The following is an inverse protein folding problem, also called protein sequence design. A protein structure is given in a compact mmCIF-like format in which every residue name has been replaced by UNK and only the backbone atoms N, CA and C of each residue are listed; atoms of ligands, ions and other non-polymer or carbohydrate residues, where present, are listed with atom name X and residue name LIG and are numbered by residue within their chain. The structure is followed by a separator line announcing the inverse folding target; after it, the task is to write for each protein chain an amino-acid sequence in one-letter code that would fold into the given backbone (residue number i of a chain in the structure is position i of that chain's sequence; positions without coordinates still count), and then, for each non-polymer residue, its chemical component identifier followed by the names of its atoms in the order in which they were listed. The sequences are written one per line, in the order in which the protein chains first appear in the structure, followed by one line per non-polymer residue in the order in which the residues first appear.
data_IF_227661438113
#
_entry.id   IF_227661438113
#
_cell.length_a   1.000
_cell.length_b   1.000
_cell.length_c   1.000
_cell.angle_alpha   90.00
_cell.angle_beta   90.00
_cell.angle_gamma   90.00
#
_symmetry.space_group_name_H-M   'P 1'
#
loop_
_entity.id
_entity.type
_entity.pdbx_description
1 polymer ?
#
# COMPACT_ATOMS: atom_id res chain seq x y z
N UNK A 1 28.10 60.05 -61.19
CA UNK A 1 27.24 60.34 -61.30
C UNK A 1 26.62 61.02 -62.82
N UNK A 2 27.40 61.38 -63.25
CA UNK A 2 27.50 62.21 -65.28
C UNK A 2 26.58 60.79 -65.88
N UNK A 3 25.94 59.76 -65.91
CA UNK A 3 25.33 58.91 -66.09
C UNK A 3 23.55 58.89 -65.87
N UNK A 4 23.70 59.54 -64.51
CA UNK A 4 22.27 59.82 -64.43
C UNK A 4 21.97 60.90 -65.08
N UNK A 5 22.30 61.80 -65.44
CA UNK A 5 21.96 62.96 -65.81
C UNK A 5 21.85 62.94 -67.22
N UNK A 6 22.41 62.16 -68.02
CA UNK A 6 21.90 61.66 -69.25
C UNK A 6 20.52 60.91 -69.21
N UNK A 7 19.81 60.63 -68.85
CA UNK A 7 18.90 59.95 -68.59
C UNK A 7 18.70 58.40 -69.19
N UNK A 8 19.67 57.78 -68.73
CA UNK A 8 20.28 56.39 -68.99
C UNK A 8 19.42 55.82 -67.91
N UNK A 9 18.20 55.33 -67.51
CA UNK A 9 17.77 54.70 -66.39
C UNK A 9 17.44 53.15 -66.25
N UNK A 10 17.07 52.66 -67.41
CA UNK A 10 16.85 51.74 -67.80
C UNK A 10 18.17 50.65 -68.08
N UNK A 11 19.53 51.41 -68.44
CA UNK A 11 20.56 50.08 -67.99
C UNK A 11 20.57 49.83 -66.26
N UNK A 12 20.57 50.90 -65.63
CA UNK A 12 20.43 50.80 -64.23
C UNK A 12 19.44 49.87 -63.79
N UNK A 13 18.21 50.22 -64.65
CA UNK A 13 17.17 49.16 -63.50
C UNK A 13 17.01 47.97 -63.70
N UNK A 14 17.82 47.87 -65.49
CA UNK A 14 18.61 46.39 -65.95
C UNK A 14 19.84 45.50 -64.70
N UNK A 15 20.26 46.51 -64.52
CA UNK A 15 21.69 45.98 -63.29
C UNK A 15 21.06 45.33 -62.36
N UNK A 16 20.19 46.31 -61.78
CA UNK A 16 19.33 46.25 -60.40
C UNK A 16 18.53 44.82 -60.46
N UNK A 17 17.76 44.84 -61.47
CA UNK A 17 16.88 43.42 -61.71
C UNK A 17 17.78 42.50 -61.85
N UNK A 18 19.23 42.01 -62.51
CA UNK A 18 20.38 41.07 -63.07
C UNK A 18 20.64 41.20 -60.96
N UNK A 19 20.82 42.09 -60.57
CA UNK A 19 21.88 41.46 -59.19
C UNK A 19 20.27 41.06 -57.95
N UNK A 20 19.29 41.72 -57.89
CA UNK A 20 18.12 40.98 -57.36
C UNK A 20 17.45 39.56 -57.53
N UNK A 21 17.75 39.17 -58.93
CA UNK A 21 17.67 37.98 -59.33
C UNK A 21 18.77 37.17 -59.13
N UNK A 22 19.84 37.32 -59.12
CA UNK A 22 21.14 36.45 -58.56
C UNK A 22 21.18 36.72 -57.33
N UNK A 23 20.93 37.52 -56.22
CA UNK A 23 20.78 37.37 -55.20
C UNK A 23 19.61 36.89 -54.33
N UNK A 24 18.58 36.37 -55.21
CA UNK A 24 17.49 35.47 -55.11
C UNK A 24 17.37 34.33 -55.70
N UNK A 25 18.63 34.03 -56.04
CA UNK A 25 18.93 32.38 -56.28
C UNK A 25 20.10 32.55 -55.22
N UNK A 26 20.97 33.03 -54.58
CA UNK A 26 22.23 33.08 -53.62
C UNK A 26 21.38 32.48 -52.60
N UNK A 27 20.44 33.21 -51.78
CA UNK A 27 19.99 32.71 -50.71
C UNK A 27 18.28 32.59 -50.80
N UNK A 28 18.06 31.46 -51.59
CA UNK A 28 16.83 30.64 -51.53
C UNK A 28 16.68 29.40 -50.66
N UNK A 29 17.69 29.00 -50.26
CA UNK A 29 17.85 28.64 -48.95
C UNK A 29 18.00 28.66 -47.74
N UNK A 30 18.68 29.99 -47.37
CA UNK A 30 18.38 30.76 -46.15
C UNK A 30 17.48 32.21 -45.51
N UNK A 31 16.38 31.45 -45.54
CA UNK A 31 15.17 32.89 -44.89
C UNK A 31 15.85 33.81 -44.11
N UNK A 32 16.52 33.75 -43.10
CA UNK A 32 17.28 34.53 -42.15
C UNK A 32 17.92 35.44 -42.94
N UNK A 33 18.99 35.00 -43.70
CA UNK A 33 20.24 36.37 -44.69
C UNK A 33 18.52 36.76 -45.31
N UNK A 34 18.00 36.18 -45.92
CA UNK A 34 16.68 37.37 -46.79
C UNK A 34 16.02 38.24 -45.84
N UNK A 35 15.75 38.45 -44.73
CA UNK A 35 15.47 39.04 -43.52
C UNK A 35 16.57 40.27 -43.21
N UNK A 36 17.45 39.91 -42.78
CA UNK A 36 18.88 40.35 -42.89
C UNK A 36 18.97 41.74 -43.99
N UNK A 37 18.85 41.13 -45.35
CA UNK A 37 19.46 41.97 -46.50
C UNK A 37 18.22 42.83 -46.76
N UNK A 38 16.82 42.46 -46.52
CA UNK A 38 16.08 43.37 -46.24
C UNK A 38 15.76 44.26 -45.71
N UNK A 39 16.14 44.07 -44.49
CA UNK A 39 16.58 45.29 -43.09
C UNK A 39 17.83 46.28 -43.73
N UNK A 40 18.98 46.15 -43.94
CA UNK A 40 19.84 46.70 -44.77
C UNK A 40 19.17 47.73 -46.02
N UNK A 41 18.85 46.86 -46.89
CA UNK A 41 18.14 47.97 -48.22
C UNK A 41 17.45 49.02 -47.64
N UNK A 42 16.04 48.56 -46.75
CA UNK A 42 15.41 49.56 -46.05
C UNK A 42 16.38 50.77 -44.93
N UNK A 43 17.92 50.00 -44.24
CA UNK A 43 18.58 50.77 -43.74
C UNK A 43 19.52 52.24 -44.72
N UNK A 44 19.31 51.26 -46.10
CA UNK A 44 20.19 52.20 -46.96
C UNK A 44 19.22 53.34 -47.55
N UNK A 45 18.03 53.04 -48.08
CA UNK A 45 17.17 53.65 -48.92
C UNK A 45 16.85 54.64 -47.37
N UNK A 46 16.63 54.77 -46.60
CA UNK A 46 16.34 55.34 -45.11
C UNK A 46 17.11 56.21 -44.91
N UNK A 47 18.57 56.23 -44.85
CA UNK A 47 19.75 57.00 -45.06
C UNK A 47 19.98 57.70 -46.23
N UNK A 48 19.54 57.27 -47.54
CA UNK A 48 19.69 58.13 -48.42
C UNK A 48 18.42 59.03 -48.65
N UNK A 49 17.61 58.71 -48.37
CA UNK A 49 16.47 59.97 -48.25
C UNK A 49 16.64 61.36 -47.27
N UNK A 50 17.15 61.16 -46.56
CA UNK A 50 17.55 61.57 -45.17
C UNK A 50 18.49 62.85 -45.54
N UNK A 51 19.52 62.04 -46.13
CA UNK A 51 20.70 62.78 -46.12
C UNK A 51 20.36 63.88 -47.66
N UNK A 52 19.82 63.59 -48.46
CA UNK A 52 19.47 64.45 -49.41
C UNK A 52 17.98 65.52 -49.21
N UNK A 53 17.65 65.20 -47.86
CA UNK A 53 16.91 65.97 -47.81
C UNK A 53 17.05 66.81 -47.18
N UNK A 54 18.46 66.44 -46.35
CA UNK A 54 18.96 68.02 -45.17
C UNK A 54 20.20 68.24 -45.57
N UNK A 55 20.43 68.02 -47.10
CA UNK A 55 21.47 68.83 -48.01
C UNK A 55 20.38 69.49 -48.95
N UNK A 56 19.87 69.15 -49.80
CA UNK A 56 19.57 69.90 -51.19
C UNK A 56 18.42 70.60 -50.68
N UNK A 57 16.95 70.63 -49.55
CA UNK A 57 15.89 71.33 -49.19
C UNK A 57 14.79 70.66 -49.72
N UNK A 58 13.76 70.67 -49.93
CA UNK A 58 12.57 70.00 -50.13
C UNK A 58 11.54 71.21 -50.85
N UNK A 59 11.98 71.62 -52.10
CA UNK A 59 10.92 72.85 -52.59
C UNK A 59 10.60 72.90 -53.33
N UNK A 60 10.18 71.43 -53.94
CA UNK A 60 9.57 70.95 -55.24
C UNK A 60 8.78 69.68 -55.36
N UNK A 61 7.63 69.28 -55.64
CA UNK A 61 7.61 67.55 -55.96
C UNK A 61 8.29 66.38 -56.64
N UNK A 62 8.66 67.47 -57.53
CA UNK A 62 8.84 67.04 -58.85
C UNK A 62 10.53 66.62 -58.40
N UNK A 63 11.41 67.13 -57.70
CA UNK A 63 12.98 66.92 -56.78
C UNK A 63 12.47 65.84 -55.74
N UNK A 64 11.19 65.42 -55.21
CA UNK A 64 11.04 64.56 -54.19
C UNK A 64 11.09 63.27 -55.44
N UNK A 65 10.16 63.35 -55.93
CA UNK A 65 10.23 62.05 -56.57
C UNK A 65 11.01 61.37 -57.30
N UNK A 66 12.04 62.59 -57.91
CA UNK A 66 13.44 62.19 -57.90
C UNK A 66 14.37 61.83 -57.27
N UNK A 67 14.64 62.44 -56.17
CA UNK A 67 15.00 61.62 -54.77
C UNK A 67 14.56 60.00 -54.33
N UNK A 68 13.51 59.87 -54.51
CA UNK A 68 12.85 58.55 -53.78
C UNK A 68 13.20 57.58 -54.95
N UNK A 69 13.39 58.39 -56.12
CA UNK A 69 13.14 57.23 -57.13
C UNK A 69 14.64 56.47 -57.57
N UNK A 70 15.67 57.37 -57.08
CA UNK A 70 17.14 57.68 -56.89
C UNK A 70 17.70 56.59 -55.41
N UNK A 71 16.87 57.17 -54.43
CA UNK A 71 16.85 56.51 -53.45
C UNK A 71 16.65 54.66 -53.50
N UNK A 72 15.46 54.60 -54.48
CA UNK A 72 15.12 53.05 -54.57
C UNK A 72 16.03 52.43 -55.73
N UNK A 73 16.74 53.10 -56.74
CA UNK A 73 17.41 52.57 -57.34
C UNK A 73 18.81 51.82 -56.40
N UNK A 74 19.30 52.62 -55.83
CA UNK A 74 20.39 52.50 -54.50
C UNK A 74 19.91 51.45 -53.39
N UNK A 75 19.18 51.24 -53.10
CA UNK A 75 17.79 50.79 -52.25
C UNK A 75 18.39 49.28 -52.32
N UNK A 76 17.78 48.97 -54.38
CA UNK A 76 17.50 48.14 -54.92
C UNK A 76 19.51 47.28 -54.91
N UNK A 77 20.36 47.95 -55.62
CA UNK A 77 21.43 47.73 -55.81
C UNK A 77 22.48 47.49 -54.37
N UNK A 78 21.71 47.86 -53.20
CA UNK A 78 22.36 47.57 -51.94
C UNK A 78 21.78 46.37 -51.43
N UNK A 79 20.53 46.67 -51.61
CA UNK A 79 19.92 44.67 -51.30
C UNK A 79 20.80 43.92 -52.74
N UNK A 80 21.11 43.93 -53.63
CA UNK A 80 21.71 42.80 -54.56
C UNK A 80 22.80 42.34 -53.93
N UNK A 81 23.69 43.53 -53.24
CA UNK A 81 25.48 43.42 -53.08
C UNK A 81 25.15 42.60 -51.59
N UNK A 82 24.34 43.05 -50.66
CA UNK A 82 24.27 42.48 -49.36
C UNK A 82 23.83 41.23 -49.45
N UNK A 83 22.95 40.75 -50.02
CA UNK A 83 22.51 38.98 -50.64
C UNK A 83 24.81 38.13 -50.91
N UNK A 84 24.71 38.96 -52.08
CA UNK A 84 25.86 37.89 -52.56
C UNK A 84 27.15 38.43 -51.38
N UNK A 85 27.24 38.97 -50.54
CA UNK A 85 28.12 39.23 -49.26
C UNK A 85 27.82 38.30 -48.43
N UNK A 86 26.70 38.19 -48.01
CA UNK A 86 25.72 37.60 -46.65
C UNK A 86 26.39 36.33 -47.17
N UNK A 87 26.05 35.66 -48.32
CA UNK A 87 26.27 34.15 -48.70
C UNK A 87 27.56 34.04 -49.28
N UNK A 88 28.77 35.15 -49.76
CA UNK A 88 30.31 34.33 -49.15
C UNK A 88 30.89 34.46 -48.14
N UNK A 89 30.06 35.25 -47.11
CA UNK A 89 30.40 35.24 -45.48
C UNK A 89 29.74 33.65 -44.99
N UNK A 90 28.60 33.64 -45.38
CA UNK A 90 28.15 32.34 -44.96
C UNK A 90 29.02 31.37 -44.82
N UNK A 91 29.49 30.64 -46.54
CA UNK A 91 30.16 30.04 -46.79
C UNK A 91 31.84 30.00 -46.38
N UNK A 92 32.44 31.22 -45.73
CA UNK A 92 33.60 31.39 -45.32
C UNK A 92 33.52 31.05 -43.19
N UNK A 93 31.97 31.00 -43.10
CA UNK A 93 32.08 30.73 -41.80
C UNK A 93 31.15 29.62 -41.28
N UNK A 94 30.89 29.05 -42.05
CA UNK A 94 30.44 27.61 -42.40
C UNK A 94 31.18 26.85 -41.34
N UNK A 95 32.99 26.28 -41.59
CA UNK A 95 33.46 25.83 -40.67
C UNK A 95 33.84 25.79 -39.30
N UNK A 96 33.48 26.98 -38.91
CA UNK A 96 33.52 27.57 -37.78
C UNK A 96 32.37 27.58 -37.16
N UNK A 97 31.22 27.73 -37.24
CA UNK A 97 29.94 27.31 -36.74
C UNK A 97 29.70 25.45 -36.84
N UNK A 98 30.32 24.53 -36.95
CA UNK A 98 30.31 23.11 -37.03
C UNK A 98 31.20 23.10 -35.78
N UNK A 99 31.95 23.55 -35.57
CA UNK A 99 32.94 23.71 -34.39
C UNK A 99 32.19 24.28 -33.12
N UNK A 100 31.69 25.31 -33.06
CA UNK A 100 30.90 25.30 -31.93
C UNK A 100 30.01 24.71 -31.26
N UNK A 101 29.12 23.74 -32.25
CA UNK A 101 28.23 23.01 -31.79
C UNK A 101 28.76 21.70 -31.02
N UNK A 102 30.01 21.44 -32.00
CA UNK A 102 30.75 19.94 -30.76
C UNK A 102 31.32 20.70 -29.45
N UNK A 103 31.48 21.91 -29.60
CA UNK A 103 31.49 22.27 -27.73
C UNK A 103 30.56 22.12 -27.17
N UNK A 104 29.66 22.85 -27.68
CA UNK A 104 27.80 23.43 -26.54
C UNK A 104 27.67 21.23 -26.66
N UNK A 105 27.46 21.04 -27.37
CA UNK A 105 27.32 19.14 -26.51
C UNK A 105 28.10 18.66 -25.91
N UNK A 106 29.21 18.60 -26.08
CA UNK A 106 30.46 18.59 -24.89
C UNK A 106 29.96 18.83 -23.32
N UNK A 107 30.22 20.08 -23.25
CA UNK A 107 29.61 21.22 -22.34
C UNK A 107 28.34 20.35 -21.63
N UNK A 108 27.30 20.54 -22.54
CA UNK A 108 26.14 19.70 -21.77
C UNK A 108 26.28 18.10 -21.58
N UNK A 109 26.80 17.38 -21.78
CA UNK A 109 26.87 16.43 -21.35
C UNK A 109 27.83 16.42 -20.13
N UNK A 110 28.74 16.85 -19.93
CA UNK A 110 30.02 16.93 -19.26
C UNK A 110 28.94 18.05 -17.75
N UNK A 111 27.95 18.96 -18.08
CA UNK A 111 26.70 18.76 -16.93
C UNK A 111 25.87 18.20 -16.51
N UNK A 112 25.47 17.08 -17.17
CA UNK A 112 24.92 16.05 -16.92
C UNK A 112 25.42 14.90 -15.86
N UNK A 113 26.46 14.81 -16.72
CA UNK A 113 27.16 13.78 -16.06
C UNK A 113 27.72 14.36 -14.69
N UNK A 114 28.04 15.53 -14.13
CA UNK A 114 28.58 15.74 -12.43
C UNK A 114 27.06 15.51 -11.96
N UNK A 115 26.11 16.23 -12.46
CA UNK A 115 24.52 16.32 -11.54
C UNK A 115 24.64 14.58 -11.42
N UNK A 116 24.93 13.39 -12.26
CA UNK A 116 24.20 12.23 -11.80
C UNK A 116 25.40 11.55 -10.97
N UNK A 117 26.59 11.86 -10.95
CA UNK A 117 27.89 11.50 -9.97
C UNK A 117 27.37 11.88 -8.57
N UNK A 118 27.02 13.10 -8.60
CA UNK A 118 26.72 13.92 -6.97
C UNK A 118 25.16 12.79 -6.56
N UNK A 119 24.10 12.34 -7.32
CA UNK A 119 23.08 11.67 -7.05
C UNK A 119 23.67 10.43 -6.50
N UNK A 120 24.36 9.60 -7.49
CA UNK A 120 24.81 8.34 -6.59
C UNK A 120 25.31 8.38 -5.60
N UNK A 121 26.14 9.35 -5.62
CA UNK A 121 26.77 10.01 -4.00
C UNK A 121 26.04 9.91 -2.74
N UNK A 122 24.85 10.68 -3.14
CA UNK A 122 24.05 10.85 -2.24
C UNK A 122 22.93 9.85 -2.07
N UNK A 123 22.53 8.75 -2.91
CA UNK A 123 22.25 7.63 -2.30
C UNK A 123 22.75 6.80 -1.82
N UNK A 124 24.51 6.98 -2.26
CA UNK A 124 25.22 5.72 -1.27
C UNK A 124 25.07 6.20 0.21
N UNK A 125 25.39 7.27 0.08
CA UNK A 125 25.51 7.71 1.24
C UNK A 125 24.17 7.73 2.14
N UNK A 126 23.34 8.05 1.87
CA UNK A 126 21.87 7.46 2.03
C UNK A 126 21.91 6.10 2.32
N UNK A 127 22.09 4.82 1.48
CA UNK A 127 22.03 3.74 1.93
C UNK A 127 22.81 3.27 2.84
N UNK A 128 24.16 4.04 3.09
CA UNK A 128 24.66 3.76 4.36
C UNK A 128 24.26 4.59 5.75
N UNK A 129 23.69 5.00 5.73
CA UNK A 129 22.58 5.69 6.74
C UNK A 129 21.90 4.69 7.08
N UNK A 130 20.99 4.48 6.23
CA UNK A 130 19.76 3.35 6.59
C UNK A 130 20.60 2.22 7.14
N UNK A 131 21.50 1.61 6.46
CA UNK A 131 22.18 0.66 7.15
C UNK A 131 22.93 0.84 8.34
N UNK A 132 23.09 1.59 8.51
CA UNK A 132 23.97 2.12 9.74
C UNK A 132 22.69 2.03 11.06
N UNK A 133 21.67 2.63 10.69
CA UNK A 133 20.44 3.07 11.30
C UNK A 133 19.62 1.78 11.69
N UNK A 134 19.71 0.69 10.28
CA UNK A 134 18.76 -0.86 10.76
C UNK A 134 19.93 -1.79 11.53
N UNK A 135 21.60 -1.51 11.70
CA UNK A 135 22.18 -2.07 12.39
C UNK A 135 22.41 -1.44 13.95
N UNK A 136 21.90 -0.47 14.23
CA UNK A 136 21.90 -0.02 15.34
C UNK A 136 20.98 -0.39 16.65
N UNK A 137 19.47 -0.48 15.22
CA UNK A 137 18.67 -0.82 15.89
C UNK A 137 18.37 -2.22 15.80
N UNK A 138 18.88 -3.40 15.26
CA UNK A 138 19.21 -5.15 15.25
C UNK A 138 19.01 -5.33 16.24
N UNK A 139 19.70 -5.01 18.02
CA UNK A 139 19.50 -5.57 18.93
C UNK A 139 18.07 -5.37 19.44
N UNK A 140 17.85 -4.18 19.38
CA UNK A 140 16.41 -3.86 19.60
C UNK A 140 14.95 -4.80 18.92
N UNK A 141 15.02 -4.49 17.23
CA UNK A 141 14.19 -5.90 16.91
C UNK A 141 14.34 -7.22 17.53
N UNK A 142 15.45 -7.71 17.89
CA UNK A 142 15.50 -8.90 18.03
C UNK A 142 15.23 -9.11 19.61
N UNK A 143 15.16 -8.17 20.48
CA UNK A 143 14.33 -7.91 22.06
C UNK A 143 12.83 -8.04 21.85
N UNK A 144 12.37 -7.59 20.77
CA UNK A 144 10.81 -7.04 20.32
C UNK A 144 10.58 -8.89 19.79
N UNK A 145 11.26 -9.43 19.02
CA UNK A 145 11.09 -10.67 18.41
C UNK A 145 10.78 -11.48 19.16
N UNK A 146 12.03 -11.79 20.47
CA UNK A 146 12.00 -12.82 21.70
C UNK A 146 10.96 -12.13 22.39
N UNK A 147 10.12 -11.21 22.86
CA UNK A 147 9.66 -10.46 23.80
C UNK A 147 7.96 -10.93 22.69
N UNK A 148 8.08 -11.12 21.76
CA UNK A 148 6.52 -11.06 20.83
C UNK A 148 6.77 -12.78 21.02
N UNK A 149 7.74 -13.46 20.54
CA UNK A 149 7.49 -15.12 20.91
C UNK A 149 7.57 -15.33 22.30
N UNK A 150 7.89 -14.90 23.26
CA UNK A 150 7.72 -15.45 24.86
C UNK A 150 6.32 -15.09 25.22
N UNK A 151 5.63 -13.87 24.44
CA UNK A 151 4.10 -13.89 24.41
C UNK A 151 3.15 -14.58 24.23
N UNK A 152 3.42 -15.14 22.96
CA UNK A 152 3.06 -16.02 22.09
C UNK A 152 2.83 -17.60 22.57
N UNK A 153 4.19 -17.37 23.23
CA UNK A 153 4.45 -19.11 24.18
C UNK A 153 4.00 -19.11 25.49
N UNK A 154 3.76 -18.22 25.84
CA UNK A 154 2.97 -18.13 26.91
C UNK A 154 1.17 -18.49 26.50
N UNK A 155 0.90 -17.72 25.76
CA UNK A 155 -1.05 -17.15 25.55
C UNK A 155 -0.70 -18.93 24.78
N UNK A 156 -0.12 -19.68 24.66
CA UNK A 156 -0.24 -21.35 23.94
C UNK A 156 -0.25 -21.77 24.87
N UNK A 157 0.72 -21.75 25.85
CA UNK A 157 0.55 -22.36 27.34
C UNK A 157 -0.59 -22.48 27.75
N UNK A 158 -1.13 -20.97 28.03
CA UNK A 158 -2.46 -21.13 28.71
C UNK A 158 -3.35 -21.47 27.80
N UNK A 159 -3.95 -21.11 26.56
CA UNK A 159 -4.54 -22.35 26.05
C UNK A 159 -4.58 -23.84 26.37
N UNK A 160 -3.39 -24.40 25.67
CA UNK A 160 -3.63 -25.30 26.27
C UNK A 160 -3.82 -26.22 27.65
N UNK A 161 -3.42 -25.32 28.83
CA UNK A 161 -4.21 -25.94 30.13
C UNK A 161 -5.49 -25.46 30.09
N UNK A 162 -6.31 -24.98 29.15
CA UNK A 162 -7.78 -24.38 29.57
C UNK A 162 -8.36 -25.44 28.81
N UNK A 163 -7.75 -26.21 27.81
CA UNK A 163 -8.14 -27.29 26.75
C UNK A 163 -8.47 -28.72 27.47
N UNK A 164 -7.18 -28.70 28.17
CA UNK A 164 -7.06 -30.07 29.74
C UNK A 164 -7.84 -30.10 30.63
N UNK A 165 -8.13 -28.90 31.16
CA UNK A 165 -9.13 -28.88 32.06
C UNK A 165 -10.29 -29.50 31.40
N UNK A 166 -10.89 -28.65 30.27
CA UNK A 166 -12.15 -28.77 29.73
C UNK A 166 -12.35 -30.66 29.67
N UNK A 167 -11.12 -30.96 29.30
CA UNK A 167 -11.20 -32.06 28.12
C UNK A 167 -11.12 -33.21 29.82
N UNK A 168 -10.29 -33.04 30.75
CA UNK A 168 -10.43 -33.72 32.03
C UNK A 168 -11.95 -33.99 32.48
N UNK A 169 -12.57 -32.72 32.57
CA UNK A 169 -13.95 -32.62 33.51
C UNK A 169 -14.87 -33.22 32.27
N UNK A 170 -14.76 -33.24 30.69
CA UNK A 170 -15.31 -33.98 30.03
C UNK A 170 -15.32 -35.56 30.05
N UNK A 171 -14.18 -35.69 30.23
CA UNK A 171 -13.64 -37.07 30.27
C UNK A 171 -14.19 -38.19 31.63
N UNK A 172 -14.36 -37.16 32.97
CA UNK A 172 -14.75 -37.76 33.94
C UNK A 172 -16.42 -38.03 33.68
N UNK A 173 -17.02 -36.58 33.14
CA UNK A 173 -18.38 -36.76 32.52
C UNK A 173 -18.72 -37.83 31.81
N UNK A 174 -18.30 -37.99 31.02
CA UNK A 174 -18.52 -39.16 29.98
C UNK A 174 -18.16 -40.91 30.19
N UNK A 175 -16.99 -40.67 31.46
CA UNK A 175 -17.00 -42.40 32.21
C UNK A 175 -18.38 -42.05 33.02
N UNK A 176 -18.70 -41.26 33.55
CA UNK A 176 -19.96 -42.03 34.70
C UNK A 176 -21.73 -41.34 33.84
N UNK A 177 -21.30 -40.75 32.99
CA UNK A 177 -22.52 -40.40 31.96
C UNK A 177 -24.10 -41.28 32.02
N UNK A 178 -23.98 -42.15 32.13
CA UNK A 178 -25.02 -42.98 32.28
C UNK A 178 -25.57 -42.95 33.73
N UNK A 179 -24.71 -42.76 34.41
CA UNK A 179 -25.62 -42.58 36.10
C UNK A 179 -25.67 -40.79 35.94
N UNK A 180 -25.11 -39.91 35.07
CA UNK A 180 -25.20 -38.43 35.68
C UNK A 180 -26.12 -37.61 34.58
N UNK A 181 -26.70 -38.64 33.90
CA UNK A 181 -27.61 -37.84 32.49
C UNK A 181 -29.31 -37.37 32.66
N UNK A 182 -29.19 -38.10 33.76
CA UNK A 182 -30.71 -38.02 34.42
C UNK A 182 -31.02 -36.45 35.13
N UNK A 183 -29.76 -36.19 35.96
CA UNK A 183 -29.49 -35.01 36.92
C UNK A 183 -28.67 -33.95 36.55
N UNK A 184 -28.07 -34.57 35.04
CA UNK A 184 -26.64 -33.36 34.80
C UNK A 184 -26.70 -33.66 33.40
N UNK A 185 -27.78 -33.01 32.31
CA UNK A 185 -27.74 -33.24 31.00
C UNK A 185 -26.54 -33.15 30.36
N UNK A 186 -25.97 -33.74 29.50
CA UNK A 186 -24.75 -32.88 28.23
C UNK A 186 -25.32 -31.17 28.24
N UNK A 187 -26.18 -31.13 27.86
CA UNK A 187 -26.27 -29.51 27.15
C UNK A 187 -25.98 -28.46 28.21
N UNK A 188 -26.70 -28.65 29.94
CA UNK A 188 -26.16 -28.28 30.97
C UNK A 188 -24.57 -27.76 31.39
N UNK A 189 -23.56 -29.61 30.65
CA UNK A 189 -22.36 -29.43 30.90
C UNK A 189 -21.58 -28.34 29.97
N UNK A 190 -21.97 -28.36 28.83
CA UNK A 190 -21.66 -27.48 27.82
C UNK A 190 -22.15 -26.18 28.06
N UNK A 191 -22.72 -25.81 28.60
CA UNK A 191 -23.91 -24.65 29.16
C UNK A 191 -22.72 -23.75 30.07
N UNK A 192 -22.23 -24.68 30.97
CA UNK A 192 -21.24 -24.75 32.27
C UNK A 192 -20.00 -24.25 31.56
N UNK A 193 -19.53 -25.07 30.37
CA UNK A 193 -18.17 -24.64 30.20
C UNK A 193 -18.01 -23.41 29.34
N UNK A 194 -19.08 -23.09 28.17
CA UNK A 194 -19.39 -21.69 27.68
C UNK A 194 -19.71 -20.65 29.04
N UNK A 195 -20.24 -21.03 29.74
CA UNK A 195 -20.32 -19.41 31.06
C UNK A 195 -19.20 -19.52 32.05
N UNK A 196 -19.05 -20.47 32.77
CA UNK A 196 -18.01 -20.55 33.52
C UNK A 196 -16.41 -20.82 33.02
N UNK A 197 -16.01 -21.58 32.08
CA UNK A 197 -14.69 -22.19 32.07
C UNK A 197 -14.10 -21.72 30.43
N UNK A 198 -15.58 -20.73 29.89
CA UNK A 198 -14.24 -20.17 28.64
C UNK A 198 -12.96 -19.14 28.37
N UNK A 199 -12.73 -18.88 27.39
CA UNK A 199 -11.91 -18.19 26.94
C UNK A 199 -11.34 -16.71 27.52
N UNK A 200 -12.48 -16.07 27.72
CA UNK A 200 -12.66 -14.61 28.44
C UNK A 200 -11.94 -15.01 29.78
N UNK A 201 -12.21 -15.82 30.29
CA UNK A 201 -11.72 -15.91 31.95
C UNK A 201 -10.25 -16.11 32.66
N UNK A 202 -9.40 -15.88 33.38
CA UNK A 202 -8.01 -15.77 33.52
C UNK A 202 -7.95 -17.60 33.62
N UNK A 203 -6.58 -17.85 33.84
CA UNK A 203 -6.22 -19.46 33.87
C UNK A 203 -6.84 -19.94 35.37
N UNK A 204 -6.69 -19.42 36.29
CA UNK A 204 -6.38 -19.51 37.54
C UNK A 204 -8.13 -19.97 38.17
N UNK A 205 -8.73 -19.17 37.38
CA UNK A 205 -10.63 -19.40 37.69
C UNK A 205 -11.02 -20.34 37.28
N UNK A 206 -10.37 -20.09 35.46
CA UNK A 206 -10.77 -21.71 34.67
C UNK A 206 -10.48 -23.08 35.57
N UNK A 207 -9.06 -23.46 36.26
CA UNK A 207 -8.70 -23.95 37.25
C UNK A 207 -9.57 -24.23 38.33
N UNK A 208 -9.79 -23.28 39.01
CA UNK A 208 -10.57 -23.40 40.17
C UNK A 208 -12.20 -23.70 40.12
N UNK A 209 -12.46 -23.06 38.79
CA UNK A 209 -13.89 -23.37 38.13
C UNK A 209 -14.25 -25.10 37.75
N UNK A 210 -13.31 -25.38 37.61
CA UNK A 210 -12.60 -26.83 36.45
C UNK A 210 -12.57 -27.84 37.95
N UNK A 211 -12.08 -27.74 38.96
CA UNK A 211 -11.39 -28.42 40.05
C UNK A 211 -13.45 -28.55 40.69
N UNK A 212 -14.17 -27.40 40.94
CA UNK A 212 -15.49 -27.38 41.60
C UNK A 212 -16.25 -28.08 40.85
N UNK A 213 -16.36 -28.43 39.70
CA UNK A 213 -16.97 -29.24 38.82
C UNK A 213 -16.97 -30.35 38.82
N UNK A 214 -15.32 -30.80 38.90
CA UNK A 214 -15.11 -32.17 39.40
C UNK A 214 -15.55 -33.02 40.46
N UNK A 215 -15.18 -31.62 41.31
CA UNK A 215 -15.90 -32.03 42.94
C UNK A 215 -17.61 -32.43 43.20
N UNK A 216 -18.01 -31.29 42.34
CA UNK A 216 -19.82 -31.31 41.60
C UNK A 216 -20.05 -32.88 41.14
N UNK A 217 -18.97 -33.26 40.42
CA UNK A 217 -19.65 -34.33 39.44
C UNK A 217 -19.22 -35.89 40.56
N UNK A 218 -18.51 -35.75 41.20
CA UNK A 218 -18.12 -36.93 42.16
C UNK A 218 -18.98 -37.05 43.51
N UNK A 219 -19.56 -36.08 43.83
CA UNK A 219 -20.36 -35.88 44.86
C UNK A 219 -21.90 -35.92 44.92
N UNK A 220 -22.40 -35.79 43.03
CA UNK A 220 -23.23 -36.52 42.74
C UNK A 220 -23.39 -38.25 42.22
N UNK A 221 -21.91 -38.76 42.04
CA UNK A 221 -22.00 -40.06 41.95
C UNK A 221 -21.92 -40.64 43.54
N UNK A 222 -21.29 -39.91 44.40
CA UNK A 222 -21.45 -40.33 46.41
C UNK A 222 -22.77 -40.28 46.29
N UNK A 223 -23.96 -39.61 46.18
CA UNK A 223 -24.91 -39.81 46.06
C UNK A 223 -26.00 -40.68 45.49
N UNK A 224 -25.64 -41.46 44.48
CA UNK A 224 -25.87 -42.63 43.13
C UNK A 224 -25.68 -43.52 43.78
N UNK A 225 -24.47 -43.71 44.48
CA UNK A 225 -23.75 -44.84 44.99
C UNK A 225 -23.89 -44.94 46.77
N UNK A 226 -23.70 -44.15 47.63
CA UNK A 226 -23.95 -43.96 48.53
C UNK A 226 -25.31 -44.26 49.49
N UNK A 227 -25.91 -44.50 48.54
CA UNK A 227 -27.39 -45.26 49.70
C UNK A 227 -27.41 -46.35 49.13
N UNK A 228 -26.19 -47.54 48.38
CA UNK A 228 -26.10 -49.22 48.80
C UNK A 228 -25.59 -49.31 50.24
N UNK A 229 -26.56 -49.33 50.98
CA UNK A 229 -26.51 -49.76 52.22
C UNK A 229 -25.35 -51.05 52.14
N UNK A 230 -24.14 -51.16 52.66
CA UNK A 230 -23.19 -52.38 52.59
C UNK A 230 -24.27 -52.86 53.77
N UNK A 231 -25.26 -53.94 53.42
CA UNK A 231 -25.49 -55.23 54.36
C UNK A 231 -23.90 -56.00 54.50
N UNK A 232 -23.80 -56.52 55.88
CA UNK A 232 -22.59 -56.99 56.23
C UNK A 232 -22.91 -58.89 55.79
N UNK A 233 -24.26 -58.98 55.73
CA UNK A 233 -25.35 -60.16 55.36
C UNK A 233 -26.41 -60.65 54.85
N UNK A 234 -26.94 -61.43 54.36
CA UNK A 234 -28.50 -61.40 53.52
C UNK A 234 -29.24 -61.71 54.83
N UNK A 235 -29.26 -62.12 56.16
CA UNK A 235 -29.91 -61.48 57.13
C UNK A 235 -30.08 -60.24 57.12
N UNK A 236 -28.74 -59.82 57.05
CA UNK A 236 -29.47 -58.44 57.40
C UNK A 236 -29.74 -57.37 56.52
N UNK A 237 -29.97 -57.67 54.87
CA UNK A 237 -30.83 -57.51 53.77
C UNK A 237 -32.01 -57.55 54.46
N UNK A 238 -32.89 -58.92 54.50
CA UNK A 238 -34.25 -59.52 54.86
C UNK A 238 -34.48 -58.65 55.99
N UNK A 239 -33.69 -58.50 57.04
CA UNK A 239 -34.28 -57.58 58.12
C UNK A 239 -35.06 -56.14 58.09
N UNK A 240 -33.62 -55.57 57.20
CA UNK A 240 -33.46 -54.08 56.49
C UNK A 240 -34.86 -53.62 55.99
N UNK A 241 -34.96 -54.68 54.78
CA UNK A 241 -36.35 -54.72 53.56
C UNK A 241 -38.03 -55.23 54.88
N UNK A 242 -37.69 -56.35 55.66
CA UNK A 242 -39.12 -56.84 56.44
C UNK A 242 -39.61 -55.06 57.28
N UNK A 243 -38.39 -54.76 57.65
CA UNK A 243 -38.85 -53.52 59.11
C UNK A 243 -39.66 -52.55 57.97
N UNK A 244 -38.86 -52.34 56.63
CA UNK A 244 -39.13 -51.03 55.54
C UNK A 244 -40.59 -51.87 55.22
N UNK A 245 -41.11 -52.81 54.92
CA UNK A 245 -43.08 -53.49 54.49
C UNK A 245 -42.95 -52.79 56.02
N UNK A 246 -43.27 -53.00 57.14
CA UNK A 246 -43.97 -53.34 58.24
C UNK A 246 -44.05 -51.77 58.68
N UNK A 247 -43.30 -50.32 58.04
CA UNK A 247 -43.34 -49.13 57.84
C UNK A 247 -44.43 -48.94 57.07
N UNK A 248 -44.37 -49.15 55.95
CA UNK A 248 -45.34 -49.49 54.85
C UNK A 248 -46.80 -49.35 54.90
N UNK A 249 -46.71 -50.70 55.55
CA UNK A 249 -48.09 -51.23 56.27
C UNK A 249 -48.80 -50.67 57.78
N UNK A 250 -47.75 -49.75 58.19
CA UNK A 250 -48.45 -49.44 59.37
C UNK A 250 -48.75 -47.56 58.69
N UNK A 251 -48.27 -46.99 57.91
CA UNK A 251 -48.50 -45.80 57.04
C UNK A 251 -49.65 -45.97 56.72
N UNK A 252 -50.84 -44.86 56.61
CA UNK A 252 -52.61 -45.15 56.15
C UNK A 252 -52.64 -44.83 54.68
N UNK A 253 -51.91 -45.11 54.00
CA UNK A 253 -52.11 -45.61 52.86
C UNK A 253 -52.97 -45.85 51.82
N UNK A 254 -53.42 -45.65 50.89
CA UNK A 254 -54.57 -46.38 50.19
C UNK A 254 -53.99 -47.93 49.59
N UNK A 255 -54.76 -48.46 49.60
CA UNK A 255 -54.06 -50.17 49.10
C UNK A 255 -53.78 -50.20 47.77
N UNK A 256 -53.97 -49.21 46.56
CA UNK A 256 -53.21 -48.89 45.19
C UNK A 256 -52.06 -48.26 45.47
N UNK A 257 -51.35 -47.46 46.50
CA UNK A 257 -50.60 -46.83 46.47
C UNK A 257 -49.48 -47.48 46.98
N UNK A 258 -49.93 -48.44 48.06
CA UNK A 258 -49.37 -49.60 49.26
C UNK A 258 -48.87 -50.43 48.37
N UNK A 259 -49.54 -51.28 47.19
CA UNK A 259 -49.32 -52.56 46.11
C UNK A 259 -47.96 -51.88 45.72
N UNK A 260 -47.96 -50.15 45.46
CA UNK A 260 -46.65 -50.32 44.35
C UNK A 260 -45.62 -49.60 44.72
N UNK A 261 -45.99 -49.28 46.58
CA UNK A 261 -44.49 -49.17 47.30
C UNK A 261 -43.85 -50.62 47.18
N UNK A 262 -44.82 -51.58 48.15
CA UNK A 262 -44.38 -52.96 48.14
C UNK A 262 -43.89 -53.57 46.87
N UNK A 263 -44.16 -53.62 45.67
CA UNK A 263 -43.76 -53.32 44.54
C UNK A 263 -42.06 -53.30 43.93
N UNK A 264 -41.76 -51.65 44.35
CA UNK A 264 -40.91 -51.41 44.14
C UNK A 264 -39.68 -51.50 45.35
N UNK A 265 -40.27 -52.20 46.48
CA UNK A 265 -39.18 -52.83 47.56
C UNK A 265 -39.12 -53.70 47.20
N UNK A 266 -39.94 -54.99 46.81
CA UNK A 266 -39.32 -56.62 46.31
C UNK A 266 -38.26 -56.18 45.27
N UNK A 267 -38.84 -55.30 44.27
CA UNK A 267 -37.51 -54.96 43.64
C UNK A 267 -36.13 -54.27 43.98
N UNK A 268 -36.29 -53.74 44.63
CA UNK A 268 -34.82 -53.26 45.40
C UNK A 268 -34.31 -54.24 46.34
N UNK A 269 -34.83 -55.02 46.97
CA UNK A 269 -34.38 -56.25 47.80
C UNK A 269 -33.75 -57.06 46.74
N UNK A 270 -34.47 -57.70 45.95
CA UNK A 270 -33.89 -58.24 44.64
C UNK A 270 -32.81 -58.34 43.98
N UNK A 271 -32.36 -57.10 43.65
CA UNK A 271 -31.60 -56.10 43.68
C UNK A 271 -30.11 -56.55 44.47
N UNK A 272 -30.97 -55.88 45.60
CA UNK A 272 -29.58 -56.22 46.99
C UNK A 272 -29.37 -57.58 47.08
N UNK A 273 -30.15 -58.17 46.94
CA UNK A 273 -29.17 -59.70 47.12
C UNK A 273 -28.96 -60.15 46.26
N UNK A 274 -29.30 -60.27 44.62
CA UNK A 274 -28.24 -60.14 43.77
C UNK A 274 -26.73 -59.58 43.60
N UNK A 275 -26.80 -57.98 44.17
CA UNK A 275 -25.63 -57.72 44.39
C UNK A 275 -24.57 -58.08 45.05
N UNK A 276 -25.09 -58.59 46.53
CA UNK A 276 -24.37 -59.09 47.19
C UNK A 276 -23.71 -60.82 47.16
N UNK A 277 -24.74 -61.44 46.37
CA UNK A 277 -24.59 -62.23 45.51
C UNK A 277 -23.14 -62.55 44.93
N UNK A 278 -23.14 -61.23 43.86
CA UNK A 278 -22.71 -61.02 42.82
C UNK A 278 -21.20 -60.59 43.30
N UNK A 279 -20.77 -59.87 43.98
CA UNK A 279 -19.48 -59.43 45.27
C UNK A 279 -18.84 -60.45 45.90
#
# INVERSE_FOLDING_TARGET
MELIEQGETLPLIFIVAVLYYVGQVAIAHNLQLKKWGFRLSLLTLTAYVLFEASWNGIYDTTTLLAIVLRGLILAGMALGMSWIALSALDLLFAPLGRLNRSWQTAVTRWQYNRGQKQREREEKERRRQEQDEWERTAPERERQQQEQQQAEAQRNAEQLQREEIRLSCQLLYDQHAPALLTRFPRERLAEYFEQYLSDGFPIEIVEQRGKLLEEMIASSLEQTTGNKQKFASLNEIAEYFQEQKQEIDSLNYDDQTRQSFLSSLNLQEDRAIREFLSS
#
